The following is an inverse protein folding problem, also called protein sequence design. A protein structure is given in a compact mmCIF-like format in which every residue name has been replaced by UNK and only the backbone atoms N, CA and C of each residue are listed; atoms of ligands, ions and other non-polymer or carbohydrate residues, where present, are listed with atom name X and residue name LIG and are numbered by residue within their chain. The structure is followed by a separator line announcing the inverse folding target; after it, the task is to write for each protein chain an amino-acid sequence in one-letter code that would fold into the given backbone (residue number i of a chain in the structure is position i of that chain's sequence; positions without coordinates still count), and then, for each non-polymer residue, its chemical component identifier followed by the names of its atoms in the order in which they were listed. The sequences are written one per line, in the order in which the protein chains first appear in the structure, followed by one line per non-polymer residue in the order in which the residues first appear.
data_IF_604241782969
#
_entry.id   IF_604241782969
#
_cell.length_a   1.000
_cell.length_b   1.000
_cell.length_c   1.000
_cell.angle_alpha   90.00
_cell.angle_beta   90.00
_cell.angle_gamma   90.00
#
_symmetry.space_group_name_H-M   'P 1'
#
loop_
_entity.id
_entity.type
_entity.pdbx_description
1 polymer ?
#
# COMPACT_ATOMS: atom_id res chain seq x y z
N UNK A 1 16.36 8.17 2.50
CA UNK A 1 16.07 6.79 1.83
C UNK A 1 15.92 6.36 0.98
N UNK A 2 16.72 5.45 -0.24
CA UNK A 2 16.69 5.13 -1.61
C UNK A 2 16.70 3.62 -1.28
N UNK A 3 15.96 2.72 -1.91
CA UNK A 3 16.07 0.99 -2.01
C UNK A 3 15.83 0.76 -3.78
N UNK A 4 17.02 -0.04 -3.96
CA UNK A 4 16.31 -0.83 -5.30
C UNK A 4 15.63 -1.86 -4.85
N UNK A 5 14.48 -2.15 -5.36
CA UNK A 5 13.53 -3.51 -4.96
C UNK A 5 14.02 -4.09 -6.62
N UNK A 6 14.39 -3.95 -7.48
CA UNK A 6 14.54 -4.89 -8.52
C UNK A 6 14.91 -6.09 -8.51
N UNK A 7 15.93 -6.82 -6.95
CA UNK A 7 16.35 -7.92 -7.34
C UNK A 7 15.98 -8.53 -6.24
N UNK A 8 15.64 -7.80 -5.39
CA UNK A 8 14.53 -8.00 -4.48
C UNK A 8 13.88 -9.06 -3.87
N UNK A 9 13.49 -10.18 -3.06
CA UNK A 9 12.29 -10.36 -2.97
C UNK A 9 11.51 -9.76 -1.78
N UNK A 10 9.98 -10.05 -1.62
CA UNK A 10 9.24 -9.50 -0.97
C UNK A 10 10.06 -9.71 0.48
N UNK A 11 10.15 -10.47 0.97
CA UNK A 11 10.50 -10.67 2.29
C UNK A 11 11.70 -9.76 2.94
N UNK A 12 12.72 -9.27 1.77
CA UNK A 12 13.84 -9.01 1.73
C UNK A 12 13.29 -7.23 2.11
N UNK A 13 12.25 -6.83 1.11
CA UNK A 13 12.11 -5.56 0.95
C UNK A 13 11.93 -5.25 1.94
N UNK A 14 10.67 -6.20 2.47
CA UNK A 14 9.82 -5.72 3.61
C UNK A 14 10.66 -5.37 4.77
N UNK A 15 11.60 -6.61 5.03
CA UNK A 15 12.54 -6.38 6.19
C UNK A 15 13.45 -4.91 6.24
N UNK A 16 14.13 -4.81 5.05
CA UNK A 16 14.49 -3.35 5.25
C UNK A 16 13.70 -2.42 5.72
N UNK A 17 12.46 -1.97 4.97
CA UNK A 17 11.34 -1.29 5.56
C UNK A 17 11.42 -1.19 6.98
N UNK A 18 11.48 -2.56 7.66
CA UNK A 18 10.97 -2.67 8.87
C UNK A 18 11.94 -1.90 9.51
N UNK A 19 12.86 -2.60 9.40
CA UNK A 19 14.23 -1.83 9.93
C UNK A 19 15.09 -0.66 10.39
N UNK A 20 14.03 -0.24 9.15
CA UNK A 20 14.57 1.54 8.81
C UNK A 20 14.01 2.41 9.90
N UNK A 21 14.91 3.68 10.48
CA UNK A 21 14.19 4.44 10.98
C UNK A 21 13.99 5.79 10.43
N UNK A 22 14.04 5.55 9.43
CA UNK A 22 13.81 6.39 8.02
C UNK A 22 12.29 7.28 7.81
N UNK A 23 11.76 8.27 8.08
CA UNK A 23 10.47 8.48 7.94
C UNK A 23 10.45 8.47 6.52
N UNK A 24 11.10 9.10 5.65
CA UNK A 24 11.14 9.25 3.87
C UNK A 24 11.43 8.42 3.67
N UNK A 25 10.89 7.18 2.46
CA UNK A 25 11.62 6.25 1.81
C UNK A 25 11.05 6.24 0.54
N UNK A 26 12.39 5.96 -0.69
CA UNK A 26 11.93 5.91 -1.86
C UNK A 26 12.53 4.94 -2.14
N UNK A 27 11.38 3.92 -2.66
CA UNK A 27 11.41 2.78 -3.08
C UNK A 27 11.31 2.75 -5.00
N UNK A 28 12.53 2.13 -5.59
CA UNK A 28 12.65 1.84 -7.15
C UNK A 28 12.66 0.57 -7.62
N UNK A 29 12.12 0.41 -8.71
CA UNK A 29 12.37 -0.73 -9.60
C UNK A 29 11.58 -1.81 -9.15
N UNK A 30 10.23 -1.23 -8.22
CA UNK A 30 9.57 -2.38 -7.62
C UNK A 30 8.71 -3.40 -8.40
N UNK A 31 9.03 -4.94 -8.93
CA UNK A 31 8.60 -5.65 -9.67
C UNK A 31 8.04 -7.24 -8.91
N UNK A 32 6.87 -6.82 -8.73
CA UNK A 32 5.72 -7.81 -7.91
C UNK A 32 5.96 -8.24 -6.70
N UNK A 33 6.66 -7.41 -5.60
CA UNK A 33 7.05 -7.61 -4.01
C UNK A 33 5.53 -7.75 -3.62
N UNK A 34 4.81 -8.73 -2.89
CA UNK A 34 4.14 -8.70 -2.18
C UNK A 34 4.11 -7.91 -0.97
N UNK A 35 2.85 -7.83 -0.03
CA UNK A 35 2.41 -7.24 1.61
C UNK A 35 3.96 -6.18 1.61
N UNK A 36 3.87 -5.13 0.56
CA UNK A 36 5.30 -4.26 0.57
C UNK A 36 4.24 -3.08 1.59
N UNK A 37 5.09 -2.84 2.69
CA UNK A 37 4.47 -1.91 3.67
C UNK A 37 3.43 -2.49 5.01
N UNK A 38 3.20 -3.80 4.66
CA UNK A 38 2.08 -4.58 5.47
C UNK A 38 2.30 -3.48 6.92
N UNK A 39 0.71 -3.26 7.46
CA UNK A 39 1.30 -2.79 8.76
C UNK A 39 1.90 -1.67 9.53
N UNK A 40 2.67 -0.92 8.26
CA UNK A 40 3.27 0.34 8.09
C UNK A 40 2.78 1.53 9.33
N UNK A 41 3.52 2.07 10.08
CA UNK A 41 3.08 3.01 10.52
C UNK A 41 4.33 4.51 10.83
N UNK A 42 3.82 5.59 10.36
CA UNK A 42 4.36 7.05 10.76
C UNK A 42 5.34 7.23 9.87
N UNK A 43 5.45 6.26 8.76
CA UNK A 43 6.33 6.98 7.56
C UNK A 43 5.92 7.62 6.05
N UNK A 44 6.71 8.03 5.18
CA UNK A 44 6.49 8.05 4.20
C UNK A 44 7.41 7.60 3.06
N UNK A 45 6.01 6.57 2.33
CA UNK A 45 6.62 5.46 1.58
C UNK A 45 6.33 5.91 -0.05
N UNK A 46 7.51 6.00 -1.10
CA UNK A 46 7.09 6.55 -2.14
C UNK A 46 7.62 5.22 -3.39
N UNK A 47 6.86 4.83 -4.32
CA UNK A 47 7.07 3.88 -4.51
C UNK A 47 7.25 3.55 -6.19
N UNK A 48 8.12 3.70 -6.84
CA UNK A 48 7.93 3.46 -8.65
C UNK A 48 8.24 2.22 -9.00
N UNK A 49 7.30 1.57 -10.56
CA UNK A 49 7.30 0.23 -10.35
C UNK A 49 6.10 -0.16 -9.93
N UNK A 50 5.48 -1.55 -10.63
CA UNK A 50 4.42 -2.37 -10.17
C UNK A 50 4.71 -2.97 -8.70
N UNK A 51 4.14 -2.78 -7.41
CA UNK A 51 4.08 -3.44 -6.54
C UNK A 51 3.00 -4.40 -6.51
N UNK A 52 3.46 -5.74 -5.67
CA UNK A 52 3.14 -7.06 -6.10
C UNK A 52 1.28 -7.09 -5.49
N UNK A 53 0.62 -7.95 -5.12
CA UNK A 53 -0.62 -7.93 -3.89
C UNK A 53 -0.32 -7.59 -2.89
N UNK A 54 -1.18 -7.07 -2.20
CA UNK A 54 -1.52 -6.48 -1.10
C UNK A 54 -0.92 -5.60 -0.60
N UNK A 55 -0.85 -4.54 -1.07
CA UNK A 55 0.31 -3.80 -1.05
C UNK A 55 -0.54 -3.02 0.22
N UNK A 56 0.07 -2.35 1.05
CA UNK A 56 -0.06 -1.70 2.40
C UNK A 56 -1.49 -2.55 2.80
N UNK A 57 -1.23 -3.45 3.14
CA UNK A 57 -2.58 -4.52 3.77
C UNK A 57 -2.16 -4.44 5.23
N UNK A 58 -3.04 -3.70 6.04
CA UNK A 58 -3.46 -3.70 7.77
C UNK A 58 -2.25 -2.23 7.60
N UNK A 59 -2.24 -1.52 6.81
CA UNK A 59 -1.83 -0.43 6.92
C UNK A 59 -2.34 0.51 8.17
N UNK A 60 -1.19 1.21 8.64
CA UNK A 60 -2.20 1.75 10.24
C UNK A 60 -1.15 3.21 10.38
N UNK A 61 -1.65 3.85 9.28
CA UNK A 61 -0.70 5.33 9.48
C UNK A 61 0.43 5.83 8.40
N UNK A 62 0.90 4.93 7.99
CA UNK A 62 1.75 5.43 6.60
C UNK A 62 1.05 5.77 5.53
N UNK A 63 1.84 6.88 4.32
CA UNK A 63 1.54 7.50 3.33
C UNK A 63 1.97 6.71 2.50
N UNK A 64 1.47 6.06 1.74
CA UNK A 64 2.21 5.48 0.40
C UNK A 64 1.78 6.02 -0.57
N UNK A 65 2.59 6.61 -1.69
CA UNK A 65 2.77 6.93 -2.95
C UNK A 65 3.16 6.42 -3.89
N UNK A 66 2.26 5.90 -5.00
CA UNK A 66 2.59 4.91 -5.99
C UNK A 66 2.63 5.17 -7.28
N UNK A 67 3.86 5.68 -8.35
CA UNK A 67 3.66 5.85 -9.35
C UNK A 67 3.98 4.90 -10.27
N UNK A 68 2.56 4.37 -10.49
CA UNK A 68 2.61 3.07 -11.43
C UNK A 68 1.12 2.60 -10.99
N UNK A 69 0.85 1.48 -11.57
CA UNK A 69 -0.35 0.65 -11.35
C UNK A 69 -0.04 -0.43 -9.85
N UNK A 70 -0.88 -0.73 -9.02
CA UNK A 70 -1.04 -1.95 -8.28
C UNK A 70 -1.75 -2.64 -8.82
N UNK A 71 -1.31 -4.45 -7.69
CA UNK A 71 -2.24 -5.24 -7.94
C UNK A 71 -3.31 -5.58 -7.00
N UNK A 72 -3.87 -7.09 -7.29
CA UNK A 72 -4.72 -7.09 -6.27
C UNK A 72 -4.70 -7.13 -4.65
N UNK A 73 -6.07 -6.52 -3.84
CA UNK A 73 -6.16 -6.59 -2.59
C UNK A 73 -5.33 -5.24 -1.82
N UNK A 74 -5.00 -4.60 -2.75
CA UNK A 74 -3.90 -3.19 -2.38
C UNK A 74 -4.92 -2.54 -1.06
N UNK A 75 -4.40 -2.29 0.40
CA UNK A 75 -5.06 -1.58 1.67
C UNK A 75 -6.06 -2.74 1.85
N UNK A 76 -5.55 -3.90 2.13
CA UNK A 76 -6.64 -5.35 2.62
C UNK A 76 -6.51 -4.21 3.95
N UNK A 77 -7.56 -5.05 4.58
CA UNK A 77 -7.79 -4.57 5.90
C UNK A 77 -7.22 -3.15 6.72
N UNK A 78 -6.88 -2.40 5.63
CA UNK A 78 -6.19 -0.91 6.02
C UNK A 78 -6.78 -0.48 7.23
N UNK A 79 -6.01 -0.23 8.58
CA UNK A 79 -6.23 0.87 9.45
C UNK A 79 -6.60 2.02 9.56
N UNK A 80 -5.64 3.05 8.80
CA UNK A 80 -5.48 3.75 8.71
C UNK A 80 -3.87 4.22 8.05
N UNK A 81 -4.17 5.48 7.35
CA UNK A 81 -3.23 6.20 6.37
C UNK A 81 -3.51 6.35 5.11
N UNK A 82 -2.55 6.46 4.54
CA UNK A 82 -2.98 7.16 2.98
C UNK A 82 -2.70 6.11 1.91
N UNK A 83 -2.86 5.41 0.65
CA UNK A 83 -2.24 4.97 -0.41
C UNK A 83 -2.78 5.81 -1.60
N UNK A 84 -2.09 6.60 -2.06
CA UNK A 84 -2.24 7.55 -3.68
C UNK A 84 -1.89 6.59 -4.56
N UNK A 85 -2.59 6.24 -5.34
CA UNK A 85 -1.99 5.39 -6.59
C UNK A 85 -2.54 6.12 -7.61
N UNK A 86 -1.29 6.21 -8.32
CA UNK A 86 -1.32 7.71 -9.82
C UNK A 86 -1.49 6.50 -11.33
N UNK A 87 -1.92 5.71 -11.03
CA UNK A 87 -2.27 4.40 -12.23
C UNK A 87 -3.67 3.44 -11.74
N UNK A 88 -3.44 2.59 -12.21
CA UNK A 88 -4.91 1.20 -11.67
C UNK A 88 -4.75 0.51 -11.02
N UNK A 89 -5.87 0.22 -10.75
CA UNK A 89 -5.95 -0.79 -8.89
C UNK A 89 -6.23 -2.32 -9.96
N UNK A 90 -6.30 -2.74 -8.72
CA UNK A 90 -6.47 -4.35 -9.66
C UNK A 90 -7.81 -4.61 -8.78
N UNK A 91 -8.04 -6.30 -8.29
CA UNK A 91 -9.52 -6.46 -7.87
C UNK A 91 -9.11 -6.39 -5.99
N UNK A 92 -10.48 -6.11 -5.61
CA UNK A 92 -10.51 -6.56 -4.17
C UNK A 92 -10.09 -5.07 -3.41
N UNK A 93 -9.56 -4.39 -4.19
CA UNK A 93 -9.19 -2.82 -3.43
C UNK A 93 -9.63 -2.67 -2.26
N UNK A 94 -8.93 -2.50 -1.25
CA UNK A 94 -9.79 -1.70 -0.06
C UNK A 94 -10.67 -2.74 0.70
N UNK A 95 -10.56 -4.22 0.37
CA UNK A 95 -11.44 -5.48 0.97
C UNK A 95 -11.05 -5.48 2.30
N UNK A 96 -11.86 -4.92 2.95
CA UNK A 96 -12.07 -4.66 4.57
C UNK A 96 -11.63 -3.50 5.31
N UNK A 97 -11.45 -2.79 4.76
CA UNK A 97 -11.23 -1.68 5.46
C UNK A 97 -11.81 -0.98 6.28
N UNK A 98 -10.96 -0.94 7.41
CA UNK A 98 -11.91 -0.18 8.74
C UNK A 98 -11.23 1.54 8.77
N UNK A 99 -10.41 1.66 7.89
CA UNK A 99 -9.91 3.15 8.28
C UNK A 99 -8.96 3.64 7.33
N UNK A 100 -8.68 4.71 6.95
CA UNK A 100 -7.79 5.43 6.04
C UNK A 100 -8.18 6.08 4.60
N UNK A 101 -7.13 6.43 3.72
CA UNK A 101 -7.90 6.29 2.29
C UNK A 101 -7.37 6.03 1.20
N UNK A 102 -7.78 5.41 0.40
CA UNK A 102 -7.19 5.09 -0.88
C UNK A 102 -7.64 5.91 -1.95
N UNK A 103 -6.74 6.35 -2.89
CA UNK A 103 -7.13 7.43 -3.62
C UNK A 103 -6.10 7.20 -5.31
N UNK A 104 -7.19 6.82 -6.14
CA UNK A 104 -6.65 6.18 -7.08
C UNK A 104 -7.35 6.94 -8.39
N UNK A 105 -6.09 7.15 -9.31
CA UNK A 105 -6.14 7.71 -10.66
C UNK A 105 -6.63 7.26 -11.62
N UNK A 106 -6.36 5.89 -11.77
CA UNK A 106 -6.95 5.20 -13.05
C UNK A 106 -7.70 4.48 -12.51
N UNK A 107 -8.36 3.32 -12.81
CA UNK A 107 -9.36 2.40 -13.03
C UNK A 107 -9.19 1.84 -12.04
N UNK A 108 -10.49 1.54 -11.18
CA UNK A 108 -10.20 -0.13 -9.84
C UNK A 108 -10.76 -1.25 -10.86
N UNK A 109 -10.05 -2.26 -10.43
CA UNK A 109 -11.02 -3.88 -11.02
C UNK A 109 -11.86 -4.47 -9.49
N UNK A 110 -12.68 -4.93 -9.82
CA UNK A 110 -13.83 -5.68 -9.47
C UNK A 110 -13.91 -5.24 -7.87
N UNK A 111 -14.84 -5.60 -7.08
CA UNK A 111 -15.25 -5.50 -5.89
C UNK A 111 -14.11 -4.80 -4.85
N UNK A 112 -14.41 -3.62 -4.95
CA UNK A 112 -13.29 -2.23 -4.37
C UNK A 112 -14.17 -2.16 -3.53
N UNK A 113 -13.81 -2.06 -1.96
CA UNK A 113 -14.39 -1.45 -0.98
C UNK A 113 -15.21 -2.82 -0.08
N UNK A 114 -15.23 -4.24 -0.83
CA UNK A 114 -16.26 -5.03 -0.56
C UNK A 114 -15.48 -4.95 1.30
N UNK A 115 -16.60 -5.12 1.90
CA UNK A 115 -16.48 -5.39 3.42
C UNK A 115 -15.59 -4.18 3.85
N UNK A 116 -15.83 -3.14 3.26
CA UNK A 116 -15.30 -1.49 4.76
C UNK A 116 -16.38 -1.56 5.94
N UNK A 117 -15.38 -0.86 6.55
CA UNK A 117 -16.71 -0.79 8.11
C UNK A 117 -16.15 0.10 8.90
N UNK A 118 -17.09 0.98 9.98
CA UNK A 118 -16.07 1.93 10.47
C UNK A 118 -15.67 0.99 11.66
N UNK A 119 -14.63 1.46 12.04
CA UNK A 119 -14.19 0.61 13.39
C UNK A 119 -13.75 1.85 14.22
N UNK A 120 -14.40 2.26 15.13
CA UNK A 120 -13.74 3.35 16.37
C UNK A 120 -14.46 4.41 15.79
N UNK A 121 -13.58 5.47 15.60
CA UNK A 121 -13.65 6.54 15.21
C UNK A 121 -12.69 6.83 13.84
N UNK A 122 -12.56 5.91 13.59
CA UNK A 122 -12.00 5.33 11.48
C UNK A 122 -13.19 5.55 10.98
N UNK A 123 -13.37 6.06 9.58
CA UNK A 123 -14.27 5.78 8.39
C UNK A 123 -13.24 5.77 6.62
N UNK A 124 -13.77 4.51 6.97
CA UNK A 124 -12.67 4.37 5.36
C UNK A 124 -13.16 4.92 4.30
N UNK A 125 -12.32 5.31 3.19
CA UNK A 125 -12.95 6.09 2.22
C UNK A 125 -11.80 5.17 0.72
N UNK A 126 -12.28 5.09 -0.41
CA UNK A 126 -11.80 4.93 -1.64
C UNK A 126 -11.78 6.43 -2.53
#
# INVERSE_FOLDING_TARGET
MKIDAGQLSHQELNDQLRMSREQNIIIENCLGQRYLASGSRGKKVTVTGTPGNALGSYLDGTEIDVYGNVQEATGDTMNGGAIYIHGSAGDATGYAMRGGKILIQGDTGYRAGVHMKEYKDKIPAI
#
